data_IF_026712613940
#
_entry.id   IF_026712613940
#
_cell.length_a   1.000
_cell.length_b   1.000
_cell.length_c   1.000
_cell.angle_alpha   90.00
_cell.angle_beta   90.00
_cell.angle_gamma   90.00
#
_symmetry.space_group_name_H-M   'P 1'
#
loop_
_entity.id
_entity.type
_entity.pdbx_description
1 polymer ?
#
# COMPACT_ATOMS: atom_id res chain seq x y z
N UNK A 1 70.49 -13.01 40.11
CA UNK A 1 70.10 -12.76 38.86
C UNK A 1 70.29 -13.72 38.61
N UNK A 2 69.25 -14.00 38.31
CA UNK A 2 68.81 -15.47 37.17
C UNK A 2 67.80 -15.57 36.10
N UNK A 3 68.22 -15.24 34.82
CA UNK A 3 67.20 -14.48 33.79
C UNK A 3 66.01 -15.65 33.50
N UNK A 4 65.03 -14.89 34.17
CA UNK A 4 64.14 -15.47 34.04
C UNK A 4 63.47 -15.33 32.43
N UNK A 5 63.82 -16.53 31.84
CA UNK A 5 63.45 -16.76 30.45
C UNK A 5 61.86 -16.09 29.58
N UNK A 6 61.19 -15.28 29.55
CA UNK A 6 59.71 -14.81 29.41
C UNK A 6 59.99 -16.30 28.07
N UNK A 7 59.24 -17.38 28.53
CA UNK A 7 58.83 -18.33 27.01
C UNK A 7 57.87 -17.90 25.95
N UNK A 8 58.56 -17.28 24.90
CA UNK A 8 58.35 -16.92 23.64
C UNK A 8 57.86 -18.06 23.06
N UNK A 9 56.27 -17.86 22.59
CA UNK A 9 56.09 -19.49 21.72
C UNK A 9 57.00 -19.34 20.63
N UNK A 10 57.43 -20.86 20.28
CA UNK A 10 57.81 -20.73 19.02
C UNK A 10 56.93 -20.58 18.11
N UNK A 11 57.16 -20.07 17.07
CA UNK A 11 56.11 -19.51 15.85
C UNK A 11 55.59 -21.12 15.11
N UNK A 12 54.04 -21.06 15.57
CA UNK A 12 53.99 -22.13 14.24
C UNK A 12 52.56 -23.47 14.89
N UNK A 13 52.53 -23.30 16.89
CA UNK A 13 51.96 -23.67 17.16
C UNK A 13 50.70 -22.97 17.99
N UNK A 14 49.14 -23.39 18.12
CA UNK A 14 47.78 -22.71 18.67
C UNK A 14 48.26 -22.54 19.89
N UNK A 15 48.49 -20.76 19.94
CA UNK A 15 49.07 -20.12 21.13
C UNK A 15 47.61 -20.67 22.58
N UNK A 16 46.75 -20.97 22.44
CA UNK A 16 45.87 -21.92 23.37
C UNK A 16 46.17 -23.32 23.88
N UNK A 17 46.50 -23.89 23.47
CA UNK A 17 47.03 -25.29 23.39
C UNK A 17 48.39 -25.84 24.10
N UNK A 18 48.96 -24.69 23.63
CA UNK A 18 50.37 -24.34 24.12
C UNK A 18 50.04 -24.07 25.66
N UNK A 19 49.76 -22.82 25.91
CA UNK A 19 49.24 -22.38 27.67
C UNK A 19 49.09 -23.08 28.23
N UNK A 20 47.98 -24.05 27.63
CA UNK A 20 46.80 -24.97 28.74
C UNK A 20 47.74 -26.16 29.02
N UNK A 21 48.68 -27.04 27.89
CA UNK A 21 49.22 -27.77 28.08
C UNK A 21 50.41 -27.34 29.38
N UNK A 22 51.06 -25.99 29.59
CA UNK A 22 52.02 -25.93 30.05
C UNK A 22 51.48 -25.69 31.70
N UNK A 23 50.27 -25.03 31.30
CA UNK A 23 49.56 -25.04 32.87
C UNK A 23 49.24 -26.18 33.45
N UNK A 24 48.77 -27.27 32.55
CA UNK A 24 48.29 -28.61 33.08
C UNK A 24 49.74 -29.47 33.76
N UNK A 25 50.76 -29.11 32.80
CA UNK A 25 52.05 -29.56 33.69
C UNK A 25 52.39 -29.11 34.46
N UNK A 26 52.36 -28.12 34.76
CA UNK A 26 52.82 -27.21 36.09
C UNK A 26 51.87 -27.58 36.96
N UNK A 27 50.61 -27.67 37.00
CA UNK A 27 49.69 -28.01 37.73
C UNK A 27 49.86 -29.71 38.44
N UNK A 28 50.84 -30.50 37.41
CA UNK A 28 51.22 -32.09 37.81
C UNK A 28 52.15 -31.78 38.58
N UNK A 29 52.99 -31.28 38.35
CA UNK A 29 54.26 -31.34 39.08
C UNK A 29 54.11 -30.24 40.10
N UNK A 30 53.04 -29.36 40.84
CA UNK A 30 52.84 -28.87 41.91
C UNK A 30 51.79 -29.89 43.00
N UNK A 31 50.82 -30.85 42.16
CA UNK A 31 50.56 -31.82 42.90
C UNK A 31 50.96 -32.76 42.98
N UNK A 32 52.34 -33.57 42.41
CA UNK A 32 53.05 -33.85 42.33
C UNK A 32 54.24 -34.00 44.47
N UNK A 33 54.58 -32.57 44.02
CA UNK A 33 55.21 -32.23 45.08
C UNK A 33 54.82 -31.63 46.40
N UNK A 34 53.27 -31.14 46.48
CA UNK A 34 52.87 -31.61 47.16
C UNK A 34 52.10 -32.68 47.92
N UNK A 35 51.75 -33.87 47.19
CA UNK A 35 51.77 -35.35 47.58
C UNK A 35 53.19 -36.03 48.21
N UNK A 36 54.61 -34.96 47.46
CA UNK A 36 55.28 -35.88 48.51
C UNK A 36 55.81 -34.95 49.63
N UNK A 37 55.06 -33.73 50.00
CA UNK A 37 55.34 -33.03 51.03
C UNK A 37 54.35 -33.66 52.06
N UNK A 38 53.09 -34.15 51.38
CA UNK A 38 52.06 -34.83 52.59
C UNK A 38 52.81 -35.96 52.63
N UNK A 39 53.14 -37.12 51.90
CA UNK A 39 54.13 -38.15 52.34
C UNK A 39 55.40 -38.20 53.65
N UNK A 40 56.18 -36.96 53.39
CA UNK A 40 57.10 -36.61 53.80
C UNK A 40 56.44 -36.08 55.46
N UNK A 41 55.41 -35.56 55.40
CA UNK A 41 54.92 -34.87 56.93
C UNK A 41 54.40 -35.92 57.10
N UNK A 42 53.56 -37.05 56.76
CA UNK A 42 53.26 -38.39 57.27
C UNK A 42 53.90 -39.37 58.06
N UNK A 43 55.24 -39.19 57.14
CA UNK A 43 56.34 -40.09 58.10
C UNK A 43 57.61 -39.43 58.90
N UNK A 44 57.15 -38.26 58.92
CA UNK A 44 57.58 -37.03 60.10
C UNK A 44 56.74 -37.32 61.30
N UNK A 45 55.65 -37.31 60.89
CA UNK A 45 54.48 -37.97 62.10
C UNK A 45 54.90 -39.09 62.69
N UNK A 46 54.58 -40.22 61.89
CA UNK A 46 54.87 -41.41 62.34
C UNK A 46 56.44 -41.70 63.01
N UNK A 47 57.50 -40.82 62.63
CA UNK A 47 58.32 -40.97 63.10
C UNK A 47 58.78 -40.21 64.88
N UNK A 48 57.68 -39.39 64.63
CA UNK A 48 57.90 -38.61 66.13
C UNK A 48 56.61 -39.87 67.19
N UNK A 49 55.56 -40.07 66.72
CA UNK A 49 54.85 -41.36 66.89
C UNK A 49 55.55 -42.47 67.19
N UNK A 50 56.84 -42.83 66.88
CA UNK A 50 57.51 -44.15 67.05
C UNK A 50 58.39 -43.28 68.10
N UNK A 51 59.06 -42.27 68.10
CA UNK A 51 59.42 -41.73 69.19
C UNK A 51 58.76 -42.00 70.94
N UNK A 52 57.89 -41.20 70.79
CA UNK A 52 56.72 -41.11 71.42
C UNK A 52 56.96 -41.94 72.32
N UNK A 53 56.06 -43.48 71.44
CA UNK A 53 56.02 -44.85 72.16
C UNK A 53 57.47 -45.66 72.16
N UNK A 54 58.75 -45.44 71.96
CA UNK A 54 59.87 -45.65 72.54
C UNK A 54 60.51 -45.02 73.85
N UNK A 55 59.80 -43.80 73.83
CA UNK A 55 59.74 -43.15 75.37
C UNK A 55 59.52 -43.81 76.19
N UNK A 56 57.60 -44.52 76.27
CA UNK A 56 56.99 -45.23 76.82
C UNK A 56 57.96 -46.48 76.72
N UNK A 57 58.36 -46.78 76.60
CA UNK A 57 59.17 -48.29 76.51
C UNK A 57 60.37 -48.31 77.16
N UNK A 58 60.87 -46.97 77.62
CA UNK A 58 62.35 -47.33 77.68
C UNK A 58 62.48 -46.10 78.98
N UNK A 59 61.73 -45.24 79.52
CA UNK A 59 61.80 -44.75 80.94
C UNK A 59 60.94 -45.45 82.08
N UNK A 60 62.05 -45.79 83.60
CA UNK A 60 60.85 -46.18 84.82
C UNK A 60 60.03 -47.02 84.85
N UNK A 61 60.83 -48.33 84.89
CA UNK A 61 60.99 -49.44 85.82
C UNK A 61 62.44 -49.29 86.77
N UNK A 62 62.03 -48.01 87.55
CA UNK A 62 63.08 -48.20 89.05
C UNK A 62 61.87 -47.50 90.29
N UNK A 63 61.11 -48.34 91.12
CA UNK A 63 59.71 -47.61 92.18
C UNK A 63 59.54 -48.72 92.32
N UNK A 64 59.15 -49.00 93.84
CA UNK A 64 58.82 -50.28 94.05
C UNK A 64 58.46 -51.92 93.77
N UNK A 65 59.67 -52.42 93.89
CA UNK A 65 59.25 -53.87 94.60
C UNK A 65 59.60 -54.14 95.70
N UNK A 66 58.96 -54.03 97.17
CA UNK A 66 59.33 -54.85 97.86
C UNK A 66 58.08 -55.39 98.21
N UNK A 67 58.04 -56.17 98.36
CA UNK A 67 56.98 -57.64 98.43
C UNK A 67 57.49 -58.61 98.18
N UNK A 68 57.21 -59.66 98.86
CA UNK A 68 57.75 -60.84 98.95
C UNK A 68 56.74 -62.18 98.05
N UNK A 69 57.39 -61.86 97.01
CA UNK A 69 56.35 -63.59 96.49
C UNK A 69 57.23 -63.83 94.85
N UNK A 70 58.54 -64.72 95.41
CA UNK A 70 58.88 -65.29 94.68
C UNK A 70 59.31 -66.41 95.23
N UNK A 71 58.59 -68.14 95.07
CA UNK A 71 58.72 -68.86 95.73
C UNK A 71 60.10 -69.33 94.55
N UNK A 72 61.14 -70.39 95.44
CA UNK A 72 61.47 -71.55 94.82
C UNK A 72 63.03 -71.16 96.34
N UNK A 73 62.51 -71.82 97.10
CA UNK A 73 63.86 -72.60 98.07
C UNK A 73 63.08 -73.06 99.01
N UNK A 74 63.42 -74.26 99.31
CA UNK A 74 63.13 -74.94 100.48
C UNK A 74 63.47 -74.56 101.65
N UNK A 75 62.80 -74.35 103.03
CA UNK A 75 63.31 -74.54 103.85
C UNK A 75 62.05 -74.72 104.33
N UNK A 76 62.59 -76.76 105.37
CA UNK A 76 61.65 -77.04 106.28
C UNK A 76 61.64 -76.22 107.68
N UNK A 77 60.20 -75.70 107.41
CA UNK A 77 59.69 -74.82 108.89
C UNK A 77 59.17 -75.73 109.67
N UNK A 78 59.61 -76.33 110.63
CA UNK A 78 58.99 -77.11 111.74
C UNK A 78 58.17 -76.11 112.00
N UNK A 79 56.97 -76.35 112.41
CA UNK A 79 55.66 -75.92 113.57
C UNK A 79 55.81 -76.37 114.43
N UNK A 80 56.60 -75.20 115.64
CA UNK A 80 56.26 -74.97 117.00
C UNK A 80 55.50 -74.93 117.46
N UNK A 81 54.68 -75.78 118.18
CA UNK A 81 53.11 -75.37 118.39
C UNK A 81 53.61 -74.26 120.07
N UNK A 82 52.57 -73.11 119.44
CA UNK A 82 52.97 -71.83 120.80
C UNK A 82 51.41 -71.98 121.57
N UNK A 83 50.37 -73.09 121.68
CA UNK A 83 49.63 -73.06 122.15
C UNK A 83 49.82 -72.71 123.68
N UNK A 84 49.38 -71.40 124.45
CA UNK A 84 49.34 -71.99 125.92
C UNK A 84 48.40 -73.17 126.63
N UNK A 85 49.50 -74.10 126.71
CA UNK A 85 49.19 -74.92 128.13
C UNK A 85 49.01 -74.55 129.37
N UNK A 86 48.02 -73.55 129.71
CA UNK A 86 47.43 -73.49 131.39
C UNK A 86 46.56 -74.64 131.98
N UNK A 87 47.85 -75.19 132.77
CA UNK A 87 47.06 -75.81 133.42
C UNK A 87 46.40 -75.82 134.77
N UNK A 88 45.07 -75.66 135.12
CA UNK A 88 44.28 -75.05 136.53
C UNK A 88 45.13 -76.48 137.66
N UNK A 89 45.91 -76.15 138.21
CA UNK A 89 45.73 -76.87 139.79
C UNK A 89 44.49 -76.86 140.30
N UNK A 90 43.83 -77.89 140.59
CA UNK A 90 42.22 -78.04 141.24
C UNK A 90 42.60 -78.26 142.58
N UNK A 91 43.68 -78.27 143.06
CA UNK A 91 44.26 -78.72 144.63
C UNK A 91 43.93 -77.58 145.37
N UNK A 92 42.36 -77.46 145.90
CA UNK A 92 42.66 -76.69 147.31
C UNK A 92 43.47 -76.72 148.34
N UNK A 93 44.35 -75.92 148.92
CA UNK A 93 44.87 -75.64 149.91
C UNK A 93 44.49 -75.85 151.30
N UNK A 94 44.50 -76.04 152.14
CA UNK A 94 43.45 -76.27 153.98
C UNK A 94 43.90 -74.46 154.18
N UNK A 95 43.01 -74.06 154.30
CA UNK A 95 42.80 -72.56 155.40
C UNK A 95 42.53 -73.35 157.01
N UNK A 96 43.31 -73.40 157.67
CA UNK A 96 43.93 -73.09 159.28
C UNK A 96 43.07 -71.19 159.54
N UNK A 97 42.07 -71.34 160.57
CA UNK A 97 41.13 -70.32 160.81
C UNK A 97 41.99 -70.34 162.54
N UNK A 98 42.76 -69.75 162.85
CA UNK A 98 43.61 -68.91 163.97
C UNK A 98 42.89 -67.88 164.64
N UNK A 99 42.24 -67.84 165.87
CA UNK A 99 41.45 -66.76 166.39
C UNK A 99 42.42 -65.75 167.60
N UNK A 100 43.05 -65.07 167.41
CA UNK A 100 43.80 -63.80 168.65
C UNK A 100 43.39 -62.48 168.49
N UNK A 101 42.88 -62.67 169.91
CA UNK A 101 42.52 -60.95 170.58
C UNK A 101 43.60 -59.57 169.85
N UNK A 102 42.79 -58.54 169.81
CA UNK A 102 43.51 -57.80 169.54
C UNK A 102 43.73 -56.77 170.25
N UNK A 103 44.62 -55.75 171.06
CA UNK A 103 44.95 -54.63 171.64
C UNK A 103 44.37 -53.76 170.81
N UNK A 104 43.84 -53.14 170.94
CA UNK A 104 44.33 -51.57 170.07
C UNK A 104 44.95 -50.64 169.77
N UNK A 105 46.14 -51.23 168.48
CA UNK A 105 46.89 -50.13 168.27
C UNK A 105 46.53 -49.31 167.93
N UNK A 106 46.97 -48.02 168.42
CA UNK A 106 46.75 -46.27 167.85
C UNK A 106 47.55 -46.46 166.68
N UNK A 107 47.06 -46.13 165.87
CA UNK A 107 47.76 -45.85 164.08
C UNK A 107 48.99 -44.98 164.45
N UNK A 108 50.27 -45.37 164.40
CA UNK A 108 51.09 -44.43 164.12
C UNK A 108 50.62 -43.53 162.88
N UNK A 109 51.04 -42.59 162.63
CA UNK A 109 51.16 -41.38 161.22
C UNK A 109 52.02 -42.03 160.46
N UNK A 110 51.49 -42.15 159.52
CA UNK A 110 52.57 -42.08 158.58
C UNK A 110 53.62 -41.63 157.99
N UNK A 111 54.83 -42.15 158.27
CA UNK A 111 55.76 -42.09 157.93
C UNK A 111 55.58 -40.80 156.50
N UNK A 112 56.20 -39.78 157.18
CA UNK A 112 56.79 -39.14 155.59
C UNK A 112 57.28 -39.80 154.35
N UNK A 113 56.36 -39.94 153.70
CA UNK A 113 57.37 -40.31 152.38
C UNK A 113 58.67 -39.76 151.58
N UNK A 114 59.85 -40.14 152.01
CA UNK A 114 60.91 -39.76 151.52
C UNK A 114 61.17 -40.01 149.79
N UNK A 115 60.75 -38.22 149.33
CA UNK A 115 60.56 -37.79 148.21
C UNK A 115 62.44 -37.68 148.24
N UNK A 116 63.39 -38.08 147.31
CA UNK A 116 64.69 -37.57 147.40
C UNK A 116 64.46 -36.47 146.67
N UNK A 117 65.09 -35.29 147.07
CA UNK A 117 65.35 -34.54 146.46
C UNK A 117 66.07 -34.50 145.19
N UNK A 118 65.78 -34.01 143.83
CA UNK A 118 66.04 -34.21 142.86
C UNK A 118 67.85 -33.75 142.77
N UNK A 119 68.28 -34.77 142.74
CA UNK A 119 69.90 -34.13 142.17
C UNK A 119 70.10 -34.63 141.26
N UNK A 120 69.94 -33.77 139.91
CA UNK A 120 70.31 -33.63 138.92
C UNK A 120 70.15 -32.61 138.17
N UNK A 121 71.61 -31.71 137.34
CA UNK A 121 71.20 -30.50 136.73
C UNK A 121 69.93 -30.90 135.60
N UNK A 122 68.78 -30.22 135.92
CA UNK A 122 67.93 -30.20 134.61
C UNK A 122 68.64 -29.47 133.51
N UNK A 123 68.47 -29.88 132.33
CA UNK A 123 69.38 -29.29 130.82
C UNK A 123 68.01 -29.41 129.83
N UNK A 124 67.63 -28.33 129.52
CA UNK A 124 66.43 -28.32 128.71
C UNK A 124 67.18 -28.10 127.75
N UNK A 125 67.12 -28.73 126.20
CA UNK A 125 67.61 -28.80 124.99
C UNK A 125 66.42 -28.43 123.81
N UNK A 126 66.61 -26.97 123.34
CA UNK A 126 65.58 -26.20 122.48
C UNK A 126 66.58 -25.86 121.29
N UNK A 127 65.87 -26.24 120.19
CA UNK A 127 66.26 -26.23 118.86
C UNK A 127 65.46 -24.64 118.54
N UNK A 128 65.81 -23.79 118.10
CA UNK A 128 65.25 -22.57 117.96
C UNK A 128 65.22 -22.54 116.21
N UNK A 129 64.23 -21.77 115.63
CA UNK A 129 64.28 -21.57 114.42
C UNK A 129 65.11 -20.63 113.88
N UNK A 130 65.94 -21.07 112.78
CA UNK A 130 66.83 -22.18 111.69
C UNK A 130 68.23 -22.30 112.06
N UNK A 131 68.53 -23.26 113.35
CA UNK A 131 69.04 -23.87 113.92
C UNK A 131 69.02 -25.03 112.79
N UNK A 132 68.26 -25.66 112.27
CA UNK A 132 69.14 -26.86 111.53
C UNK A 132 68.38 -26.88 110.02
N UNK A 133 68.77 -25.05 109.39
CA UNK A 133 68.34 -25.16 107.82
C UNK A 133 69.87 -25.97 107.25
N UNK A 134 69.06 -26.37 106.26
CA UNK A 134 70.10 -26.55 105.13
C UNK A 134 69.89 -26.09 103.86
N UNK A 135 70.29 -24.74 103.24
CA UNK A 135 70.56 -24.39 102.52
C UNK A 135 70.75 -25.19 100.85
N UNK A 136 71.06 -25.71 101.27
CA UNK A 136 71.88 -26.86 99.71
C UNK A 136 70.24 -27.85 99.79
N UNK A 137 69.62 -28.51 100.28
CA UNK A 137 68.98 -29.10 100.46
C UNK A 137 67.50 -28.32 100.32
N UNK A 138 67.01 -27.18 100.72
CA UNK A 138 65.66 -26.10 100.96
C UNK A 138 65.75 -25.41 99.00
N UNK A 139 66.95 -25.22 98.99
CA UNK A 139 66.74 -24.64 97.56
C UNK A 139 66.68 -25.33 96.37
N UNK A 140 66.73 -26.67 97.01
CA UNK A 140 66.42 -27.48 95.55
C UNK A 140 65.25 -28.08 95.10
N UNK A 141 64.54 -27.70 95.76
CA UNK A 141 63.01 -28.07 94.95
C UNK A 141 62.61 -26.47 94.36
N UNK A 142 63.04 -25.25 94.88
CA UNK A 142 62.76 -24.00 94.63
C UNK A 142 63.35 -23.83 93.06
N UNK A 143 64.12 -24.13 93.22
CA UNK A 143 65.89 -24.66 91.79
C UNK A 143 64.87 -25.34 90.72
N UNK A 144 64.39 -26.36 91.31
CA UNK A 144 63.96 -27.31 89.84
C UNK A 144 62.66 -26.86 89.78
N UNK A 145 61.66 -26.12 89.75
CA UNK A 145 60.52 -26.04 89.97
C UNK A 145 60.97 -24.57 89.16
N UNK A 146 61.74 -23.63 89.14
CA UNK A 146 62.16 -22.44 88.77
C UNK A 146 62.61 -22.94 86.91
N UNK A 147 63.41 -24.01 87.02
CA UNK A 147 64.45 -23.99 86.12
C UNK A 147 63.32 -24.83 84.97
N UNK A 148 62.67 -25.85 85.89
CA UNK A 148 61.45 -26.34 84.86
C UNK A 148 60.86 -25.74 84.40
N UNK A 149 60.06 -24.69 85.00
CA UNK A 149 58.93 -23.80 84.10
C UNK A 149 59.16 -22.66 83.62
N UNK A 150 60.88 -22.54 83.13
CA UNK A 150 61.66 -21.32 82.71
C UNK A 150 62.00 -22.12 81.25
N UNK A 151 61.88 -23.41 81.74
CA UNK A 151 62.44 -24.16 80.03
C UNK A 151 61.17 -24.90 79.30
N UNK A 152 60.45 -25.07 80.16
CA UNK A 152 58.71 -25.43 79.54
C UNK A 152 58.62 -24.43 79.04
N UNK A 153 58.32 -23.33 79.51
CA UNK A 153 58.04 -21.70 78.54
C UNK A 153 58.47 -21.65 78.06
N UNK A 154 59.86 -21.61 77.72
CA UNK A 154 61.17 -21.56 76.63
C UNK A 154 60.63 -22.38 75.83
N UNK A 155 60.46 -23.60 75.71
CA UNK A 155 59.95 -24.58 74.66
C UNK A 155 58.65 -24.37 74.08
N UNK A 156 57.36 -23.96 74.84
CA UNK A 156 56.64 -23.31 74.23
C UNK A 156 56.13 -22.12 73.54
N UNK A 157 57.00 -21.62 73.84
CA UNK A 157 56.76 -19.81 73.28
C UNK A 157 57.67 -20.33 71.80
N UNK A 158 58.94 -20.97 71.59
CA UNK A 158 59.84 -21.21 70.69
C UNK A 158 58.73 -21.94 69.67
N UNK A 159 58.12 -23.28 70.18
CA UNK A 159 56.85 -23.96 69.44
C UNK A 159 55.77 -23.20 69.16
N UNK A 160 55.39 -22.17 69.67
CA UNK A 160 54.33 -21.27 69.00
C UNK A 160 54.85 -20.25 67.80
N UNK A 161 56.22 -19.89 68.24
CA UNK A 161 56.48 -19.14 67.14
C UNK A 161 57.06 -19.88 65.83
N UNK A 162 57.28 -21.12 65.95
CA UNK A 162 57.96 -21.99 64.45
C UNK A 162 56.62 -21.94 64.02
N UNK A 163 55.17 -22.73 64.04
CA UNK A 163 53.92 -22.67 64.38
C UNK A 163 53.66 -21.63 63.54
N UNK A 164 53.51 -20.20 64.33
CA UNK A 164 53.11 -18.74 63.66
C UNK A 164 53.74 -18.71 62.26
N UNK A 165 54.78 -18.60 61.99
CA UNK A 165 56.06 -18.41 60.85
C UNK A 165 55.39 -19.74 59.92
N UNK A 166 55.38 -20.67 60.10
CA UNK A 166 54.87 -21.70 59.15
C UNK A 166 53.54 -21.39 58.60
N UNK A 167 52.49 -20.62 59.23
CA UNK A 167 51.33 -20.46 59.11
C UNK A 167 51.02 -19.21 58.28
N UNK A 168 52.25 -18.23 58.92
CA UNK A 168 52.26 -17.31 57.47
C UNK A 168 52.82 -17.24 56.38
N UNK A 169 54.03 -17.79 56.49
CA UNK A 169 54.15 -18.75 55.19
C UNK A 169 52.95 -19.10 53.98
N UNK A 170 52.76 -19.91 54.96
CA UNK A 170 51.21 -20.84 53.92
C UNK A 170 50.49 -19.83 53.88
N UNK A 171 50.10 -18.67 54.03
CA UNK A 171 49.21 -17.56 54.02
C UNK A 171 49.75 -16.82 53.00
N UNK A 172 50.61 -16.54 53.00
CA UNK A 172 51.24 -15.75 51.90
C UNK A 172 51.53 -16.35 50.49
N UNK A 173 52.00 -17.82 50.59
CA UNK A 173 51.74 -18.21 49.32
C UNK A 173 50.04 -18.62 48.75
N UNK A 174 49.22 -18.53 49.52
CA UNK A 174 48.07 -19.13 49.05
C UNK A 174 47.08 -17.52 48.37
N UNK A 175 47.30 -16.42 49.41
CA UNK A 175 47.34 -15.08 48.82
C UNK A 175 47.99 -14.50 47.75
N UNK A 176 49.13 -15.18 47.40
CA UNK A 176 50.15 -14.79 46.61
C UNK A 176 49.09 -15.60 45.05
N UNK A 177 48.68 -16.99 45.37
CA UNK A 177 47.89 -18.06 44.42
C UNK A 177 46.71 -16.87 44.27
N UNK A 178 45.98 -16.86 44.76
CA UNK A 178 44.57 -16.18 44.94
C UNK A 178 44.43 -14.80 44.27
N UNK A 179 45.50 -14.04 44.34
CA UNK A 179 45.69 -12.86 43.64
C UNK A 179 46.37 -12.74 42.13
N UNK A 180 46.83 -14.06 41.92
CA UNK A 180 47.20 -14.34 40.03
C UNK A 180 45.64 -15.41 40.22
N UNK A 181 45.36 -15.54 40.28
CA UNK A 181 43.63 -16.31 40.02
C UNK A 181 43.10 -15.38 39.79
N UNK A 182 42.40 -13.90 40.73
CA UNK A 182 41.55 -12.81 40.39
C UNK A 182 42.19 -12.17 39.06
N UNK A 183 43.38 -12.02 38.80
CA UNK A 183 44.24 -11.54 37.42
C UNK A 183 43.78 -12.34 36.27
N UNK A 184 43.86 -13.50 36.32
CA UNK A 184 43.31 -14.13 35.35
C UNK A 184 42.10 -14.32 35.16
N UNK A 185 41.44 -14.31 35.87
CA UNK A 185 39.52 -14.28 36.26
C UNK A 185 39.27 -13.11 35.09
N UNK A 186 40.23 -11.57 35.60
CA UNK A 186 39.83 -10.50 35.35
C UNK A 186 40.11 -10.26 33.26
N UNK A 187 41.12 -11.10 33.41
CA UNK A 187 41.89 -11.10 31.85
C UNK A 187 41.11 -11.92 31.26
N UNK A 188 40.26 -12.91 31.27
CA UNK A 188 38.91 -13.52 30.65
C UNK A 188 37.64 -13.52 30.74
N UNK A 189 37.31 -12.63 31.44
CA UNK A 189 36.10 -11.39 31.47
C UNK A 189 36.32 -10.59 30.66
N UNK A 190 37.23 -9.89 30.62
CA UNK A 190 37.34 -8.51 29.48
C UNK A 190 37.35 -9.56 28.18
N UNK A 191 38.14 -10.53 28.16
CA UNK A 191 38.09 -11.31 26.62
C UNK A 191 36.96 -11.38 26.77
N UNK A 192 36.13 -12.40 27.27
CA UNK A 192 34.77 -12.88 27.20
C UNK A 192 33.49 -11.68 26.80
N UNK A 193 34.31 -10.30 27.35
CA UNK A 193 32.76 -9.27 26.70
C UNK A 193 32.85 -8.38 25.50
N UNK A 194 34.57 -8.57 24.92
CA UNK A 194 35.14 -8.22 24.02
C UNK A 194 34.23 -9.25 22.65
N UNK A 195 34.39 -10.42 22.95
CA UNK A 195 33.71 -11.47 22.03
C UNK A 195 32.25 -11.50 22.34
N UNK A 196 31.21 -11.58 23.43
CA UNK A 196 30.07 -10.70 23.15
C UNK A 196 29.52 -9.94 22.92
N UNK A 197 30.34 -8.57 22.63
CA UNK A 197 29.83 -7.18 22.06
C UNK A 197 30.39 -7.85 20.46
N UNK A 198 31.31 -8.22 20.58
CA UNK A 198 31.29 -8.52 18.56
C UNK A 198 30.28 -9.66 17.91
N UNK A 199 30.47 -11.04 18.74
CA UNK A 199 28.96 -11.56 18.45
C UNK A 199 27.78 -10.90 18.17
N UNK A 200 27.26 -10.01 19.32
CA UNK A 200 25.86 -9.02 18.93
C UNK A 200 26.31 -8.36 17.99
N UNK A 201 27.51 -7.61 17.53
CA UNK A 201 27.28 -6.76 16.65
C UNK A 201 27.70 -7.41 15.00
N UNK A 202 27.72 -8.65 15.16
CA UNK A 202 27.67 -9.48 14.21
C UNK A 202 26.06 -9.99 14.04
N UNK A 203 25.66 -10.40 14.83
CA UNK A 203 24.62 -10.81 14.76
C UNK A 203 23.56 -9.61 14.27
N UNK A 204 23.34 -7.81 14.97
CA UNK A 204 22.96 -7.13 14.15
C UNK A 204 22.97 -7.20 12.93
N UNK A 205 24.42 -7.35 12.78
CA UNK A 205 24.30 -6.94 11.25
C UNK A 205 23.89 -8.34 9.81
N UNK A 206 23.85 -9.45 10.59
CA UNK A 206 23.39 -10.45 9.87
C UNK A 206 21.50 -10.11 9.74
N UNK A 207 21.27 -10.11 11.02
CA UNK A 207 19.80 -9.70 10.63
C UNK A 207 19.41 -8.43 9.84
N UNK A 208 19.90 -7.56 9.80
CA UNK A 208 19.99 -6.63 8.77
C UNK A 208 20.34 -6.57 7.22
N UNK A 209 21.59 -7.72 7.36
CA UNK A 209 21.40 -8.09 5.48
C UNK A 209 20.32 -9.03 5.12
N UNK A 210 19.85 -9.76 6.23
CA UNK A 210 18.91 -10.77 5.88
C UNK A 210 17.77 -10.55 5.63
N UNK A 211 17.62 -9.62 6.09
CA UNK A 211 15.64 -8.25 5.78
C UNK A 211 16.08 -7.93 4.38
N UNK A 212 17.42 -6.98 3.79
CA UNK A 212 17.25 -6.43 2.97
C UNK A 212 17.63 -8.01 1.90
N UNK A 213 18.20 -8.38 2.24
CA UNK A 213 17.93 -9.46 1.12
C UNK A 213 16.62 -10.44 0.67
N UNK A 214 15.83 -10.48 1.38
CA UNK A 214 14.90 -10.79 1.71
C UNK A 214 13.73 -9.45 0.64
N UNK A 215 13.92 -8.40 1.44
CA UNK A 215 13.09 -7.45 0.13
C UNK A 215 13.66 -6.83 -1.26
N UNK A 216 15.24 -7.15 -1.00
CA UNK A 216 15.64 -7.37 -2.63
C UNK A 216 14.94 -8.67 -2.94
N UNK A 217 14.77 -9.80 -2.86
CA UNK A 217 14.50 -11.03 -3.17
C UNK A 217 12.75 -11.22 -3.89
N UNK A 218 11.93 -10.40 -3.23
CA UNK A 218 10.60 -10.10 -2.85
C UNK A 218 10.65 -8.97 -4.50
N UNK A 219 11.34 -7.71 -4.31
CA UNK A 219 11.46 -7.10 -5.49
C UNK A 219 12.06 -7.79 -6.91
N UNK A 220 12.74 -8.60 -7.23
CA UNK A 220 13.26 -9.18 -8.12
C UNK A 220 12.36 -10.27 -8.67
N UNK A 221 11.61 -10.81 -7.53
CA UNK A 221 10.66 -11.32 -7.45
C UNK A 221 9.26 -11.27 -8.53
N UNK A 222 9.02 -9.49 -7.93
CA UNK A 222 7.82 -8.28 -8.38
C UNK A 222 7.80 -8.60 -9.80
N UNK A 223 9.38 -7.85 -10.13
CA UNK A 223 9.90 -7.41 -11.67
C UNK A 223 10.08 -8.89 -12.46
N UNK A 224 10.43 -9.53 -12.12
CA UNK A 224 10.11 -11.01 -13.13
C UNK A 224 8.80 -11.34 -13.51
N UNK A 225 8.20 -11.38 -12.07
CA UNK A 225 6.54 -11.53 -11.89
C UNK A 225 5.82 -10.76 -13.42
N UNK A 226 6.12 -9.35 -13.45
CA UNK A 226 5.16 -8.49 -13.77
C UNK A 226 6.09 -8.47 -15.38
N UNK A 227 7.22 -8.67 -15.65
CA UNK A 227 7.58 -8.86 -16.90
C UNK A 227 6.60 -9.96 -17.56
N UNK A 228 6.75 -11.10 -16.97
CA UNK A 228 6.18 -12.39 -17.49
C UNK A 228 4.88 -12.14 -17.41
N UNK A 229 4.36 -11.46 -16.93
CA UNK A 229 2.14 -11.12 -16.83
C UNK A 229 2.52 -10.10 -17.92
N UNK A 230 2.54 -9.18 -18.15
CA UNK A 230 2.83 -8.25 -18.76
C UNK A 230 3.30 -8.34 -20.00
N UNK A 231 4.18 -8.97 -20.55
CA UNK A 231 4.49 -9.15 -21.96
C UNK A 231 3.67 -9.99 -23.07
N UNK A 232 2.52 -11.59 -22.30
CA UNK A 232 2.03 -11.81 -23.15
C UNK A 232 1.04 -11.10 -23.42
N UNK A 233 -0.04 -10.17 -22.16
CA UNK A 233 -0.97 -9.58 -21.73
C UNK A 233 -0.85 -8.05 -23.00
N UNK A 234 0.46 -7.42 -23.38
CA UNK A 234 0.62 -6.18 -24.49
C UNK A 234 0.45 -7.09 -25.32
N UNK A 235 1.28 -8.33 -26.16
CA UNK A 235 0.81 -8.93 -27.12
C UNK A 235 -0.32 -8.96 -27.45
N UNK A 236 -1.38 -9.47 -26.66
CA UNK A 236 -2.68 -10.35 -27.13
C UNK A 236 -3.79 -9.06 -26.86
N UNK A 237 -3.56 -8.05 -25.71
CA UNK A 237 -4.44 -6.71 -25.82
C UNK A 237 -3.94 -5.58 -27.62
N UNK A 238 -2.46 -5.59 -28.11
CA UNK A 238 -1.84 -4.95 -29.16
C UNK A 238 -3.21 -5.83 -30.29
N UNK A 239 -3.32 -7.55 -30.30
CA UNK A 239 -3.63 -8.18 -31.59
C UNK A 239 -4.89 -7.82 -31.15
N UNK A 240 -6.12 -7.80 -29.82
CA UNK A 240 -7.39 -7.17 -29.86
C UNK A 240 -7.73 -6.26 -30.47
N UNK A 241 -6.91 -5.13 -30.04
CA UNK A 241 -7.34 -3.68 -30.59
C UNK A 241 -6.70 -3.82 -31.97
N UNK A 242 -6.25 -4.50 -32.25
CA UNK A 242 -5.73 -4.37 -33.85
C UNK A 242 -7.20 -5.37 -34.89
N UNK A 243 -6.95 -6.13 -33.96
CA UNK A 243 -8.70 -6.96 -34.79
C UNK A 243 -9.91 -6.86 -34.59
N UNK A 244 -10.11 -5.51 -33.39
CA UNK A 244 -11.39 -4.62 -33.18
C UNK A 244 -11.17 -3.44 -34.63
N UNK A 245 -10.39 -2.73 -35.01
CA UNK A 245 -9.80 -2.09 -35.82
C UNK A 245 -9.90 -0.26 -35.31
N UNK A 246 -8.83 -0.62 -34.34
CA UNK A 246 -8.58 0.63 -33.37
C UNK A 246 -7.31 1.54 -33.67
N UNK A 247 -6.42 0.57 -34.21
CA UNK A 247 -5.20 0.60 -35.24
C UNK A 247 -5.87 0.88 -36.56
N UNK A 248 -5.78 1.75 -36.98
CA UNK A 248 -6.06 2.33 -38.53
C UNK A 248 -4.95 3.09 -39.01
N UNK A 249 -4.48 2.63 -40.22
CA UNK A 249 -3.30 3.73 -41.25
C UNK A 249 -3.65 5.01 -41.27
N UNK A 250 -3.03 5.74 -40.83
CA UNK A 250 -3.13 7.34 -40.82
C UNK A 250 -3.59 7.34 -42.40
N UNK A 251 -2.66 6.94 -43.27
CA UNK A 251 -2.73 6.95 -44.66
C UNK A 251 -4.12 6.86 -45.55
N UNK A 252 -4.95 5.93 -45.26
CA UNK A 252 -5.97 5.12 -45.99
C UNK A 252 -7.19 5.45 -45.17
N UNK A 253 -7.00 6.25 -43.45
CA UNK A 253 -8.16 6.86 -43.04
C UNK A 253 -7.94 8.72 -43.38
N UNK A 254 -6.76 9.32 -43.90
CA UNK A 254 -7.00 10.81 -44.54
C UNK A 254 -7.42 10.25 -45.75
N UNK A 255 -7.12 9.35 -46.90
CA UNK A 255 -7.26 9.48 -47.90
C UNK A 255 -8.66 9.17 -48.09
N UNK A 256 -10.04 8.33 -46.82
CA UNK A 256 -11.41 8.04 -46.99
C UNK A 256 -11.85 9.45 -46.57
N UNK A 257 -11.50 10.15 -45.94
CA UNK A 257 -12.20 11.51 -44.95
C UNK A 257 -11.95 12.27 -45.58
N UNK A 258 -10.59 12.56 -45.73
CA UNK A 258 -9.72 13.86 -46.29
C UNK A 258 -10.51 13.92 -48.05
N UNK A 259 -9.50 13.08 -48.50
CA UNK A 259 -9.90 12.83 -50.20
C UNK A 259 -11.15 12.51 -50.71
N UNK A 260 -11.53 11.35 -50.52
CA UNK A 260 -12.36 10.83 -51.29
C UNK A 260 -13.96 11.35 -50.78
N UNK A 261 -14.14 11.93 -49.53
CA UNK A 261 -15.60 12.75 -49.46
C UNK A 261 -15.53 13.77 -50.28
N UNK A 262 -14.56 15.01 -49.51
CA UNK A 262 -14.58 15.96 -50.30
C UNK A 262 -14.61 16.01 -52.39
N UNK A 263 -13.82 14.72 -52.61
CA UNK A 263 -13.81 14.68 -53.83
C UNK A 263 -15.24 14.17 -54.76
N UNK A 264 -16.13 13.45 -53.47
CA UNK A 264 -17.07 12.88 -54.10
C UNK A 264 -18.49 13.75 -54.05
N UNK A 265 -18.41 14.85 -52.71
CA UNK A 265 -18.75 15.86 -52.70
C UNK A 265 -18.79 16.99 -54.16
N UNK A 266 -17.52 17.10 -54.50
CA UNK A 266 -17.28 18.10 -55.49
C UNK A 266 -17.70 17.46 -57.01
N UNK A 267 -17.76 16.07 -57.01
CA UNK A 267 -18.52 15.45 -58.25
C UNK A 267 -20.00 15.59 -58.30
N UNK A 268 -20.72 15.55 -56.81
CA UNK A 268 -22.11 15.63 -57.24
C UNK A 268 -22.37 17.08 -57.30
N UNK A 269 -21.86 18.15 -57.17
CA UNK A 269 -22.21 19.65 -57.15
C UNK A 269 -21.68 20.17 -58.62
N UNK A 270 -20.70 19.44 -58.97
CA UNK A 270 -20.39 19.40 -60.45
C UNK A 270 -21.72 19.17 -61.35
N UNK A 271 -22.73 17.83 -60.95
CA UNK A 271 -23.90 16.89 -61.57
C UNK A 271 -24.65 17.89 -61.30
N UNK A 272 -24.56 18.09 -60.47
CA UNK A 272 -25.70 19.24 -59.77
C UNK A 272 -26.09 20.66 -60.73
N UNK A 273 -24.72 20.80 -60.70
CA UNK A 273 -24.76 22.44 -61.27
C UNK A 273 -24.87 22.22 -63.22
N UNK A 274 -24.63 20.63 -63.66
CA UNK A 274 -25.21 20.37 -64.84
C UNK A 274 -26.46 20.07 -65.07
N UNK A 275 -27.14 19.66 -63.99
CA UNK A 275 -28.47 18.90 -64.28
C UNK A 275 -29.49 20.30 -64.03
N UNK A 276 -28.71 21.36 -63.24
CA UNK A 276 -29.52 22.91 -63.15
C UNK A 276 -29.72 23.33 -64.37
N UNK A 277 -28.35 22.95 -65.05
CA UNK A 277 -28.09 24.26 -66.23
C UNK A 277 -29.08 23.31 -67.17
N UNK A 278 -29.00 22.13 -67.54
CA UNK A 278 -30.05 21.45 -68.35
C UNK A 278 -31.34 21.40 -68.46
N UNK A 279 -32.06 21.77 -66.61
CA UNK A 279 -33.09 22.34 -66.88
C UNK A 279 -33.36 23.23 -67.17
N UNK A 280 -32.60 24.69 -66.52
CA UNK A 280 -32.91 25.94 -67.24
C UNK A 280 -32.71 26.23 -68.99
N UNK A 281 -31.70 25.36 -69.42
CA UNK A 281 -31.71 25.55 -71.46
C UNK A 281 -33.17 24.72 -71.46
N UNK A 282 -33.68 23.40 -70.91
CA UNK A 282 -34.55 23.17 -71.34
C UNK A 282 -36.35 24.08 -71.34
N UNK A 283 -36.00 24.68 -69.67
CA UNK A 283 -36.89 25.45 -69.78
C UNK A 283 -36.89 27.05 -70.87
N UNK A 284 -35.65 27.50 -71.16
CA UNK A 284 -35.48 29.03 -71.97
C UNK A 284 -36.49 27.93 -73.42
N UNK A 285 -35.83 27.02 -73.95
CA UNK A 285 -36.47 26.24 -74.86
C UNK A 285 -37.70 26.27 -74.95
N UNK A 286 -38.49 25.50 -74.06
CA UNK A 286 -39.69 25.69 -73.66
C UNK A 286 -40.43 27.26 -73.91
N UNK A 287 -40.55 28.31 -73.40
CA UNK A 287 -40.50 29.54 -73.52
C UNK A 287 -40.08 29.74 -74.79
N UNK A 288 -39.44 29.53 -75.34
CA UNK A 288 -38.57 30.09 -77.19
C UNK A 288 -40.05 29.41 -78.13
N UNK A 289 -40.33 28.15 -77.58
CA UNK A 289 -41.02 27.51 -78.49
C UNK A 289 -43.00 27.74 -78.34
N UNK A 290 -42.75 28.20 -76.66
CA UNK A 290 -44.79 28.52 -76.39
C UNK A 290 -44.56 30.25 -77.07
N UNK A 291 -43.68 31.17 -77.14
CA UNK A 291 -43.76 32.37 -77.56
C UNK A 291 -43.78 32.20 -78.63
N UNK A 292 -43.09 31.44 -79.92
CA UNK A 292 -42.97 31.08 -81.25
C UNK A 292 -44.51 30.26 -81.49
N UNK A 293 -45.19 29.67 -80.81
CA UNK A 293 -46.52 28.84 -81.12
C UNK A 293 -47.22 30.48 -80.70
N UNK A 294 -47.60 30.76 -80.04
CA UNK A 294 -48.43 31.83 -79.49
C UNK A 294 -48.24 32.81 -80.56
N UNK A 295 -46.86 33.43 -81.13
CA UNK A 295 -46.75 34.56 -82.55
C UNK A 295 -47.66 34.02 -83.66
N UNK A 296 -47.00 32.70 -83.80
CA UNK A 296 -47.67 31.58 -84.96
C UNK A 296 -49.48 31.61 -84.59
N UNK A 297 -50.11 31.69 -83.92
CA UNK A 297 -51.45 31.57 -83.50
C UNK A 297 -52.10 32.95 -83.80
N UNK A 298 -51.78 33.91 -83.48
CA UNK A 298 -51.62 35.39 -83.55
C UNK A 298 -51.79 35.30 -85.25
N UNK A 299 -50.83 35.22 -85.60
CA UNK A 299 -50.38 35.36 -87.25
C UNK A 299 -51.38 34.97 -88.21
N UNK A 300 -51.75 33.06 -87.30
CA UNK A 300 -52.73 32.21 -88.53
C UNK A 300 -54.17 32.96 -88.11
N UNK A 301 -54.97 33.01 -86.64
CA UNK A 301 -55.90 34.33 -86.18
C UNK A 301 -55.79 35.43 -87.47
N UNK A 302 -55.01 36.04 -87.62
CA UNK A 302 -54.77 37.54 -88.73
C UNK A 302 -54.91 37.27 -90.13
N UNK A 303 -54.55 35.88 -90.64
CA UNK A 303 -54.97 35.66 -91.69
C UNK A 303 -56.11 35.12 -91.95
N UNK A 304 -56.87 34.58 -90.95
CA UNK A 304 -57.97 34.22 -90.97
C UNK A 304 -58.78 35.12 -90.83
N UNK A 305 -59.11 36.37 -90.03
CA UNK A 305 -59.23 37.51 -90.34
C UNK A 305 -59.55 38.18 -91.31
N UNK A 306 -58.40 38.04 -92.25
CA UNK A 306 -58.15 38.91 -93.01
C UNK A 306 -58.97 37.76 -94.27
N UNK A 307 -59.11 36.47 -94.29
CA UNK A 307 -59.74 35.83 -95.20
C UNK A 307 -61.52 35.61 -95.18
N UNK A 308 -61.94 35.66 -94.04
CA UNK A 308 -62.96 36.10 -93.56
C UNK A 308 -63.60 37.30 -94.12
N UNK A 309 -63.13 38.25 -93.82
CA UNK A 309 -63.11 39.89 -94.38
C UNK A 309 -63.21 39.70 -96.11
N UNK A 310 -62.41 39.19 -96.54
CA UNK A 310 -62.19 38.75 -98.24
C UNK A 310 -63.34 38.02 -98.64
N UNK A 311 -64.17 37.35 -97.71
CA UNK A 311 -64.96 36.86 -98.12
C UNK A 311 -66.78 37.19 -97.85
N UNK A 312 -66.78 37.86 -96.60
CA UNK A 312 -67.77 38.41 -96.53
C UNK A 312 -67.78 40.12 -96.84
N UNK A 313 -67.14 40.51 -97.29
CA UNK A 313 -66.97 42.27 -98.15
C UNK A 313 -67.62 41.85 -99.36
N UNK A 314 -67.39 40.90 -100.30
CA UNK A 314 -68.10 40.60 -101.59
C UNK A 314 -69.32 40.18 -101.49
N UNK A 315 -69.83 39.31 -100.82
CA UNK A 315 -71.16 38.73 -100.57
C UNK A 315 -72.11 40.09 -99.45
N UNK A 316 -71.69 40.83 -98.85
CA UNK A 316 -72.32 41.97 -98.32
C UNK A 316 -72.69 43.23 -99.38
N UNK A 317 -71.19 43.07 -100.29
CA UNK A 317 -71.53 43.89 -101.69
C UNK A 317 -72.68 43.97 -102.53
N UNK A 318 -72.39 42.10 -102.47
CA UNK A 318 -73.94 41.99 -103.70
C UNK A 318 -75.55 42.03 -103.44
N UNK A 319 -75.35 41.70 -101.92
CA UNK A 319 -76.44 41.72 -101.65
C UNK A 319 -76.89 43.22 -101.06
N UNK A 320 -76.27 44.66 -100.88
CA UNK A 320 -76.50 46.02 -101.06
C UNK A 320 -76.84 46.40 -102.34
N UNK A 321 -75.84 46.21 -103.38
CA UNK A 321 -76.12 46.53 -104.88
C UNK A 321 -77.63 45.74 -105.23
N UNK A 322 -77.38 44.45 -104.76
CA UNK A 322 -79.33 44.21 -105.18
C UNK A 322 -80.43 44.91 -105.24
N UNK A 323 -80.28 45.16 -103.32
CA UNK A 323 -80.85 46.01 -102.34
C UNK A 323 -81.02 47.65 -103.14
N UNK A 324 -80.55 47.97 -103.19
CA UNK A 324 -79.98 49.31 -103.90
C UNK A 324 -80.65 48.96 -105.51
N UNK A 325 -80.65 48.34 -106.17
CA UNK A 325 -80.77 47.85 -107.71
C UNK A 325 -82.12 47.79 -107.60
N UNK A 326 -82.94 46.88 -106.74
CA UNK A 326 -84.17 46.96 -106.52
C UNK A 326 -84.88 48.45 -106.35
N UNK A 327 -84.41 48.85 -105.09
CA UNK A 327 -85.00 50.35 -104.23
C UNK A 327 -85.35 50.96 -105.73
N UNK A 328 -84.48 51.13 -106.72
CA UNK A 328 -83.82 51.92 -107.97
C UNK A 328 -84.91 51.99 -108.91
N UNK A 329 -85.66 50.41 -109.11
CA UNK A 329 -86.27 49.68 -110.02
C UNK A 329 -87.60 50.17 -109.72
N UNK A 330 -87.76 50.19 -108.66
CA UNK A 330 -89.28 50.21 -108.09
C UNK A 330 -89.71 51.55 -108.31
N UNK A 331 -88.56 52.62 -107.99
CA UNK A 331 -88.59 54.10 -107.83
C UNK A 331 -88.29 54.77 -108.75
N UNK A 332 -88.48 53.82 -109.91
CA UNK A 332 -88.36 54.07 -111.25
C UNK A 332 -89.61 53.74 -112.16
N UNK A 333 -90.54 52.86 -111.81
CA UNK A 333 -91.54 52.04 -112.33
C UNK A 333 -92.06 53.35 -111.52
N UNK A 334 -92.34 53.82 -110.05
CA UNK A 334 -93.25 54.61 -109.77
C UNK A 334 -93.57 56.01 -110.33
N UNK A 335 -92.00 56.58 -110.86
CA UNK A 335 -91.99 57.84 -111.60
C UNK A 335 -92.69 57.46 -113.28
N UNK A 336 -92.60 56.48 -113.74
CA UNK A 336 -93.11 55.99 -115.19
C UNK A 336 -94.73 56.19 -115.39
N UNK A 337 -95.25 55.21 -113.84
CA UNK A 337 -96.71 55.43 -113.78
C UNK A 337 -96.80 56.77 -113.71
N UNK A 338 -96.34 57.90 -113.20
CA UNK A 338 -96.76 59.05 -112.31
C UNK A 338 -97.15 59.51 -113.97
N UNK A 339 -95.54 59.69 -114.61
CA UNK A 339 -95.46 60.26 -116.07
C UNK A 339 -96.63 59.87 -117.11
N UNK A 340 -96.83 58.71 -117.18
CA UNK A 340 -97.82 57.82 -117.82
C UNK A 340 -99.39 58.12 -117.78
N UNK A 341 -99.54 58.60 -116.08
CA UNK A 341 -101.02 59.16 -115.98
C UNK A 341 -100.82 60.59 -116.40
N UNK A 342 -99.59 61.41 -116.59
CA UNK A 342 -99.67 62.79 -116.76
C UNK A 342 -99.82 63.11 -117.93
N UNK A 343 -99.25 61.95 -118.75
CA UNK A 343 -99.72 61.98 -120.44
C UNK A 343 -100.53 61.50 -120.99
N UNK A 344 -102.05 60.57 -120.10
CA UNK A 344 -103.29 60.25 -120.28
C UNK A 344 -103.91 61.56 -119.92
N UNK A 345 -103.69 62.33 -118.59
CA UNK A 345 -104.24 63.59 -118.74
C UNK A 345 -103.59 64.54 -119.75
N UNK A 346 -102.94 65.14 -120.16
CA UNK A 346 -102.52 65.58 -121.11
C UNK A 346 -102.98 65.55 -122.74
N UNK A 347 -103.33 64.17 -122.76
CA UNK A 347 -103.78 63.68 -124.15
C UNK A 347 -105.16 63.93 -124.53
N UNK A 348 -106.03 63.27 -123.09
CA UNK A 348 -107.36 63.98 -122.56
C UNK A 348 -107.44 65.42 -123.00
N UNK A 349 -106.74 66.24 -122.21
CA UNK A 349 -106.94 67.49 -122.44
C UNK A 349 -106.75 68.12 -123.71
N UNK A 350 -106.04 67.41 -125.04
CA UNK A 350 -105.48 68.06 -126.05
C UNK A 350 -106.69 67.82 -126.73
N UNK A 351 -107.28 66.27 -126.79
CA UNK A 351 -108.27 65.89 -127.81
C UNK A 351 -109.58 66.44 -127.37
N UNK A 352 -109.82 66.90 -126.01
CA UNK A 352 -110.95 68.24 -126.03
C UNK A 352 -110.93 69.37 -126.90
N UNK A 353 -109.84 70.11 -126.54
CA UNK A 353 -109.13 71.43 -127.42
C UNK A 353 -109.53 71.02 -128.91
N UNK A 354 -108.93 70.12 -129.09
CA UNK A 354 -108.97 70.00 -131.09
C UNK A 354 -110.64 69.58 -131.32
N UNK A 355 -110.97 68.91 -130.50
CA UNK A 355 -113.02 68.67 -130.60
C UNK A 355 -113.49 69.80 -130.79
N UNK A 356 -113.31 70.89 -129.82
CA UNK A 356 -114.01 72.04 -129.79
C UNK A 356 -113.19 73.12 -130.66
N UNK A 357 -112.37 72.62 -131.18
CA UNK A 357 -111.84 73.68 -132.77
C UNK A 357 -112.41 73.05 -133.64
N UNK A 358 -112.65 71.87 -133.94
CA UNK A 358 -112.78 71.55 -135.40
C UNK A 358 -114.78 71.98 -135.27
N UNK A 359 -115.48 71.66 -133.90
CA UNK A 359 -116.86 72.24 -134.17
C UNK A 359 -116.90 73.42 -134.51
N UNK A 360 -115.67 74.61 -133.42
CA UNK A 360 -115.65 76.47 -134.15
C UNK A 360 -115.63 76.47 -136.00
N UNK A 361 -114.84 75.47 -136.19
CA UNK A 361 -114.14 76.14 -137.46
C UNK A 361 -115.67 74.93 -138.46
N UNK A 362 -116.49 74.53 -138.14
CA UNK A 362 -117.54 73.83 -138.80
C UNK A 362 -119.00 75.09 -138.87
N UNK A 363 -118.93 75.27 -137.22
CA UNK A 363 -119.64 76.35 -136.90
C UNK A 363 -120.05 77.30 -137.63
N UNK A 364 -118.62 78.04 -137.99
CA UNK A 364 -117.98 79.28 -138.90
C UNK A 364 -118.76 79.30 -140.18
N UNK A 365 -118.40 78.28 -140.97
CA UNK A 365 -119.00 78.34 -142.18
C UNK A 365 -119.93 77.49 -143.01
N UNK A 366 -120.53 76.23 -142.21
CA UNK A 366 -121.96 76.82 -142.69
C UNK A 366 -122.52 78.34 -142.99
N UNK A 367 -121.99 78.86 -141.82
CA UNK A 367 -122.38 80.51 -142.12
C UNK A 367 -122.17 81.29 -143.63
N UNK A 368 -120.76 81.34 -144.07
CA UNK A 368 -120.33 81.64 -145.20
C UNK A 368 -120.79 80.78 -146.32
N UNK A 369 -121.68 79.24 -146.27
CA UNK A 369 -122.35 78.67 -147.19
C UNK A 369 -123.98 79.21 -147.63
N UNK A 370 -124.06 80.37 -146.15
CA UNK A 370 -125.45 80.90 -146.39
C UNK A 370 -125.53 82.22 -146.97
N UNK A 371 -124.57 82.99 -147.35
CA UNK A 371 -124.66 84.15 -146.95
C UNK A 371 -124.05 84.43 -148.52
N UNK A 372 -123.36 83.43 -149.34
CA UNK A 372 -123.09 83.24 -151.13
C UNK A 372 -124.45 82.70 -151.64
N UNK A 373 -125.45 82.08 -151.30
CA UNK A 373 -126.52 81.59 -151.86
C UNK A 373 -127.52 82.53 -152.18
N UNK A 374 -127.78 83.55 -151.01
CA UNK A 374 -128.36 85.07 -151.27
C UNK A 374 -127.60 86.11 -152.37
N UNK A 375 -126.26 85.61 -152.76
CA UNK A 375 -125.81 86.68 -154.00
C UNK A 375 -125.82 86.01 -155.07
N UNK A 376 -126.66 84.55 -155.35
CA UNK A 376 -127.07 83.91 -156.14
C UNK A 376 -128.32 84.18 -156.74
N UNK A 377 -129.12 84.97 -155.96
CA UNK A 377 -130.57 85.46 -156.57
C UNK A 377 -130.51 86.53 -157.30
N UNK A 378 -129.95 87.37 -156.74
CA UNK A 378 -129.66 89.30 -157.15
C UNK A 378 -129.32 89.64 -158.47
N UNK A 379 -128.34 88.78 -159.07
CA UNK A 379 -127.67 88.98 -160.18
C UNK A 379 -128.95 88.22 -161.95
N UNK A 380 -129.53 87.65 -161.33
CA UNK A 380 -130.72 86.54 -162.35
C UNK A 380 -131.53 87.98 -162.75
N UNK A 381 -131.88 88.97 -161.78
CA UNK A 381 -132.60 89.74 -161.86
C UNK A 381 -132.79 91.20 -162.76
N UNK A 382 -131.27 91.52 -163.00
CA UNK A 382 -130.75 92.99 -163.70
C UNK A 382 -130.34 92.21 -164.83
N UNK A 383 -131.30 92.50 -166.22
CA UNK A 383 -130.89 92.51 -167.43
C UNK A 383 -131.66 91.07 -168.46
N UNK A 384 -132.76 90.21 -167.82
CA UNK A 384 -133.66 90.09 -168.74
C UNK A 384 -134.71 91.05 -168.85
N UNK A 385 -134.60 92.66 -168.37
CA UNK A 385 -134.73 93.77 -169.10
C UNK A 385 -134.07 94.19 -170.04
N UNK A 386 -134.88 94.41 -171.13
CA UNK A 386 -134.62 95.38 -172.25
C UNK A 386 -133.63 94.63 -173.58
N UNK A 387 -134.66 93.54 -174.04
CA UNK A 387 -134.88 93.74 -175.33
C UNK A 387 -135.72 94.91 -175.82
N UNK A 388 -135.10 95.66 -176.20
CA UNK A 388 -136.44 97.29 -176.95
C UNK A 388 -136.62 98.04 -176.22
N UNK A 389 -136.31 99.38 -175.98
CA UNK A 389 -136.14 100.44 -176.83
C UNK A 389 -135.62 100.45 -177.92
N UNK A 390 -136.81 99.83 -179.18
CA UNK A 390 -136.61 100.56 -180.34
C UNK A 390 -135.46 101.40 -180.94
N UNK A 391 -134.78 100.43 -182.26
CA UNK A 391 -134.56 100.63 -182.96
C UNK A 391 -134.04 102.45 -183.56
N UNK A 392 -132.87 102.90 -183.25
CA UNK A 392 -132.91 104.42 -183.61
C UNK A 392 -131.21 104.34 -182.90
N UNK A 393 -130.29 104.21 -183.44
CA UNK A 393 -129.76 104.54 -185.00
C UNK A 393 -127.95 104.86 -184.74
N UNK A 394 -127.14 104.84 -185.98
CA UNK A 394 -125.54 105.16 -185.68
C UNK A 394 -125.93 106.50 -185.02
N UNK A 395 -124.95 106.52 -183.83
CA UNK A 395 -124.57 107.71 -182.92
C UNK A 395 -124.66 107.04 -181.40
N UNK A 396 -123.37 106.16 -181.49
CA UNK A 396 -121.67 106.78 -181.89
C UNK A 396 -121.05 105.61 -181.43
#
# INVERSE_FOLDING_TARGET
PERTTLMTAASGEDGPAHYEAVSRRRHLQLTSRCAELREAMANQRAATARKFTRDRRAGDMKGQLIGPGSSVFARSSVHVQTELFLEELTEQVEQNDFATQTDHFLDRPPSPLFVPTKTGVDVETQIYENDLFDFELEVQPILEVLVGKTVEQALLEVMEEEELADLRCQREVLQEIHTADLAEVARLEDRNKRYKEERERRRIQYEVAAKLAKETAHKIAAKAFTKAYLSPLLKSTYQQLFERGYFYDSVEHDIKDNFLEPFSEGVLDSMAQERRARILIDGLIREAVTLRHYEFRELSRAICEKVCLKQTVPALRCEVAHYVIDRAARLALSRLELVASGTKEIRDAASAEIISDIMDEIALEVQAQKEAEEAAENAENTVRSEILKSGRTSQS
#
